data_IF_730000190319
#
_entry.id   IF_730000190319
#
_cell.length_a   1.000
_cell.length_b   1.000
_cell.length_c   1.000
_cell.angle_alpha   90.00
_cell.angle_beta   90.00
_cell.angle_gamma   90.00
#
_symmetry.space_group_name_H-M   'P 1'
#
loop_
_entity.id
_entity.type
_entity.pdbx_description
1 polymer ?
#
# COMPACT_ATOMS: atom_id res chain seq x y z
N UNK A 1 31.57 30.63 -55.47
CA UNK A 1 30.69 30.18 -55.56
C UNK A 1 30.10 29.10 -54.21
N UNK A 2 29.36 29.12 -53.39
CA UNK A 2 28.87 27.87 -51.88
C UNK A 2 29.91 27.28 -51.51
N UNK A 3 30.18 28.11 -50.35
CA UNK A 3 30.56 27.50 -49.08
C UNK A 3 29.59 26.48 -48.59
N UNK A 4 29.89 25.02 -48.91
CA UNK A 4 29.16 24.48 -47.94
C UNK A 4 29.65 24.33 -46.46
N UNK A 5 28.72 24.85 -45.37
CA UNK A 5 28.69 24.81 -44.33
C UNK A 5 28.28 23.35 -44.03
N UNK A 6 29.31 22.42 -43.43
CA UNK A 6 29.10 20.92 -42.76
C UNK A 6 28.33 21.76 -41.69
N UNK A 7 26.91 21.63 -41.26
CA UNK A 7 26.52 21.67 -40.17
C UNK A 7 25.90 20.33 -39.12
N UNK A 8 27.09 20.02 -38.57
CA UNK A 8 26.77 18.73 -37.82
C UNK A 8 25.60 18.64 -36.61
N UNK A 9 24.06 18.65 -37.06
CA UNK A 9 23.06 18.95 -36.46
C UNK A 9 23.13 18.20 -35.26
N UNK A 10 22.48 18.97 -34.03
CA UNK A 10 22.85 17.87 -32.99
C UNK A 10 21.64 17.58 -33.03
N UNK A 11 21.64 16.10 -32.09
CA UNK A 11 20.49 15.01 -32.26
C UNK A 11 19.93 15.37 -30.56
N UNK A 12 18.39 15.62 -30.61
CA UNK A 12 17.89 15.57 -29.51
C UNK A 12 17.24 14.51 -28.63
N UNK A 13 17.70 14.15 -27.51
CA UNK A 13 17.89 13.33 -26.62
C UNK A 13 16.64 12.96 -25.49
N UNK A 14 15.88 12.89 -25.66
CA UNK A 14 14.51 12.68 -24.15
C UNK A 14 14.49 11.65 -23.66
N UNK A 15 14.98 11.24 -22.17
CA UNK A 15 14.49 10.06 -21.25
C UNK A 15 13.38 10.10 -21.29
N UNK A 16 12.37 9.22 -21.77
CA UNK A 16 10.79 8.89 -20.82
C UNK A 16 10.38 8.03 -20.23
N UNK A 17 11.36 7.25 -19.80
CA UNK A 17 10.90 6.29 -18.55
C UNK A 17 11.79 5.05 -19.22
N UNK A 18 11.29 3.78 -18.02
CA UNK A 18 11.65 3.01 -17.80
C UNK A 18 11.09 1.37 -18.26
N UNK A 19 11.14 1.01 -18.87
CA UNK A 19 11.09 -0.52 -19.25
C UNK A 19 11.50 -1.89 -19.04
N UNK A 20 11.19 -2.50 -18.39
CA UNK A 20 12.09 -4.22 -18.49
C UNK A 20 13.50 -3.97 -17.66
N UNK A 21 13.43 -2.84 -17.11
CA UNK A 21 15.01 -2.45 -16.33
C UNK A 21 15.81 -1.60 -17.33
N UNK A 22 15.65 -1.86 -18.44
CA UNK A 22 16.29 -0.94 -19.42
C UNK A 22 15.69 0.70 -19.30
N UNK A 23 16.30 2.02 -19.54
CA UNK A 23 16.09 3.08 -19.54
C UNK A 23 15.38 3.27 -21.07
N UNK A 24 14.27 3.99 -21.24
CA UNK A 24 13.63 4.24 -22.57
C UNK A 24 13.72 5.85 -22.59
N UNK A 25 14.49 6.02 -23.78
CA UNK A 25 14.62 7.24 -24.51
C UNK A 25 13.56 7.51 -25.50
N UNK A 26 13.21 8.84 -26.31
CA UNK A 26 13.15 9.00 -27.70
C UNK A 26 14.43 10.12 -28.15
N UNK A 27 14.72 9.86 -29.24
CA UNK A 27 15.61 10.57 -30.21
C UNK A 27 15.15 11.04 -31.33
N UNK A 28 15.49 11.86 -31.99
CA UNK A 28 14.68 12.55 -33.06
C UNK A 28 16.31 13.95 -33.68
N UNK A 29 16.32 13.56 -34.90
CA UNK A 29 17.27 14.06 -35.62
C UNK A 29 16.74 15.30 -36.24
N UNK A 30 16.81 16.69 -36.56
CA UNK A 30 16.48 17.73 -36.97
C UNK A 30 15.91 17.34 -38.37
N UNK A 31 14.74 17.41 -38.90
CA UNK A 31 14.12 17.04 -40.46
C UNK A 31 12.70 16.60 -39.91
N UNK A 32 11.82 16.59 -40.80
CA UNK A 32 10.34 15.57 -41.14
C UNK A 32 10.88 14.07 -40.01
N UNK A 33 11.85 13.74 -39.93
CA UNK A 33 12.19 12.44 -39.62
C UNK A 33 11.31 12.37 -38.39
N UNK A 34 10.53 10.80 -38.33
CA UNK A 34 10.09 10.01 -37.81
C UNK A 34 10.52 9.75 -36.47
N UNK A 35 10.39 10.61 -35.13
CA UNK A 35 11.11 10.11 -33.86
C UNK A 35 11.24 8.70 -33.40
N UNK A 36 12.35 8.56 -33.05
CA UNK A 36 12.57 6.85 -32.53
C UNK A 36 12.84 6.44 -31.29
N UNK A 37 12.10 5.57 -30.83
CA UNK A 37 12.71 5.20 -29.52
C UNK A 37 13.79 4.14 -29.57
N UNK A 38 14.58 4.32 -28.58
CA UNK A 38 15.07 3.21 -28.42
C UNK A 38 15.86 2.71 -26.43
N UNK A 39 16.10 1.78 -26.02
CA UNK A 39 16.35 1.78 -24.74
C UNK A 39 18.07 1.51 -24.51
N UNK A 40 18.09 1.64 -23.54
CA UNK A 40 19.51 1.72 -23.08
C UNK A 40 19.56 1.03 -21.70
N UNK A 41 20.90 0.60 -21.62
CA UNK A 41 21.45 -0.52 -20.66
C UNK A 41 22.89 -0.97 -20.80
N UNK A 42 23.41 -1.94 -20.90
CA UNK A 42 24.60 -2.09 -21.22
C UNK A 42 25.12 -1.94 -22.66
N UNK A 43 24.45 -1.74 -23.54
CA UNK A 43 24.08 -1.09 -24.98
C UNK A 43 23.04 -0.43 -25.10
N UNK A 44 22.92 0.00 -26.72
CA UNK A 44 21.87 0.81 -26.89
C UNK A 44 20.89 0.14 -27.74
N UNK A 45 19.52 0.13 -27.90
CA UNK A 45 19.22 -0.54 -28.68
C UNK A 45 18.36 0.41 -29.43
N UNK A 46 17.89 0.55 -30.87
CA UNK A 46 17.40 1.08 -31.19
C UNK A 46 16.03 0.14 -31.58
N UNK A 47 14.72 1.08 -31.46
CA UNK A 47 13.86 0.81 -32.06
C UNK A 47 13.23 1.63 -33.31
N UNK A 48 13.84 1.04 -34.26
CA UNK A 48 13.36 1.74 -35.85
C UNK A 48 11.95 1.35 -35.95
N UNK A 49 11.43 1.48 -36.66
CA UNK A 49 10.23 1.73 -37.31
C UNK A 49 9.35 0.73 -37.72
N UNK A 50 10.31 0.08 -38.26
CA UNK A 50 10.04 -1.67 -38.94
C UNK A 50 8.93 -2.43 -38.83
N UNK A 51 8.44 -2.82 -37.69
CA UNK A 51 7.83 -3.52 -37.28
C UNK A 51 6.52 -2.72 -35.62
N UNK A 52 7.10 -2.46 -35.29
CA UNK A 52 6.52 -1.95 -33.92
C UNK A 52 5.40 -0.51 -33.81
N UNK A 53 6.05 0.35 -34.75
CA UNK A 53 5.40 1.73 -35.27
C UNK A 53 3.65 1.71 -34.94
N UNK A 54 2.72 0.60 -35.70
CA UNK A 54 1.82 0.85 -35.63
C UNK A 54 0.97 0.37 -34.17
N UNK A 55 1.29 -0.80 -33.59
CA UNK A 55 1.37 -1.63 -32.43
C UNK A 55 1.31 -0.74 -30.95
N UNK A 56 2.78 -0.16 -30.79
CA UNK A 56 2.74 0.81 -30.19
C UNK A 56 1.54 1.98 -30.06
N UNK A 57 1.58 2.43 -31.27
CA UNK A 57 0.44 3.81 -31.30
C UNK A 57 -1.32 3.06 -30.83
N UNK A 58 -1.63 1.88 -31.30
CA UNK A 58 -2.44 1.25 -31.16
C UNK A 58 -2.72 0.85 -29.41
N UNK A 59 -1.73 0.33 -28.90
CA UNK A 59 -1.60 0.24 -27.36
C UNK A 59 -1.41 1.76 -26.57
N UNK A 60 -1.24 2.64 -27.58
CA UNK A 60 -1.04 4.02 -26.71
C UNK A 60 -2.85 4.77 -26.37
N UNK A 61 -3.55 4.31 -27.75
CA UNK A 61 -4.67 4.96 -27.79
C UNK A 61 -5.29 3.88 -26.74
N UNK A 62 -5.13 2.85 -26.78
CA UNK A 62 -6.42 2.15 -25.97
C UNK A 62 -6.16 2.05 -24.67
N UNK A 63 -4.61 2.12 -24.02
CA UNK A 63 -4.15 2.70 -23.03
C UNK A 63 -5.12 4.59 -22.11
N UNK A 64 -5.35 5.23 -23.35
CA UNK A 64 -6.15 6.47 -23.77
C UNK A 64 -7.51 5.69 -23.16
N UNK A 65 -8.27 5.25 -24.14
CA UNK A 65 -9.42 4.70 -23.92
C UNK A 65 -9.72 4.02 -22.85
N UNK A 66 -9.07 3.43 -22.02
CA UNK A 66 -8.92 2.69 -20.75
C UNK A 66 -9.09 4.22 -19.59
N UNK A 67 -8.84 5.05 -19.60
CA UNK A 67 -8.40 5.80 -18.65
C UNK A 67 -9.81 6.48 -17.64
N UNK A 68 -10.81 6.75 -18.61
CA UNK A 68 -12.07 7.00 -18.06
C UNK A 68 -12.76 5.81 -17.15
N UNK A 69 -12.44 4.86 -17.85
CA UNK A 69 -13.11 3.34 -17.46
C UNK A 69 -12.72 3.21 -15.97
N UNK A 70 -11.06 3.67 -16.10
CA UNK A 70 -10.71 2.95 -14.43
C UNK A 70 -10.70 4.45 -13.54
N UNK A 71 -10.41 5.67 -14.13
CA UNK A 71 -10.98 7.09 -13.35
C UNK A 71 -12.88 6.41 -12.77
N UNK A 72 -13.65 6.01 -13.51
CA UNK A 72 -15.10 5.85 -12.85
C UNK A 72 -15.48 4.70 -12.16
N UNK A 73 -14.37 3.40 -12.87
CA UNK A 73 -14.00 2.51 -11.40
C UNK A 73 -13.65 2.84 -10.29
N UNK A 74 -12.51 3.89 -10.20
CA UNK A 74 -11.97 4.18 -9.11
C UNK A 74 -12.72 5.44 -8.23
N UNK A 75 -13.31 6.19 -8.59
CA UNK A 75 -15.04 6.63 -8.37
C UNK A 75 -15.82 5.93 -7.29
N UNK A 76 -16.36 4.73 -8.11
CA UNK A 76 -17.40 3.94 -7.78
C UNK A 76 -16.47 3.26 -6.00
N UNK A 77 -15.40 3.00 -6.05
CA UNK A 77 -14.61 2.25 -5.05
C UNK A 77 -14.60 3.56 -4.07
N UNK A 78 -14.23 4.77 -4.32
CA UNK A 78 -14.11 5.65 -3.17
C UNK A 78 -15.56 5.76 -2.62
N UNK A 79 -16.53 6.25 -3.29
CA UNK A 79 -17.58 6.18 -2.84
C UNK A 79 -18.29 4.83 -1.98
N UNK A 80 -17.95 4.16 -2.27
CA UNK A 80 -18.37 2.25 -1.41
C UNK A 80 -17.49 2.62 -0.06
N UNK A 81 -15.82 2.96 -0.29
CA UNK A 81 -15.39 3.26 0.80
C UNK A 81 -15.42 3.77 1.73
N UNK A 82 -15.96 5.03 1.46
CA UNK A 82 -17.04 6.65 2.33
C UNK A 82 -17.74 6.15 3.06
N UNK A 83 -18.75 5.19 2.23
CA UNK A 83 -19.93 5.06 2.81
C UNK A 83 -19.71 4.34 4.37
N UNK A 84 -18.67 3.25 3.71
CA UNK A 84 -18.51 2.13 4.66
C UNK A 84 -17.85 2.97 6.04
N UNK A 85 -16.81 3.70 5.57
CA UNK A 85 -16.08 4.79 6.76
C UNK A 85 -17.26 5.63 7.92
N UNK A 86 -18.40 5.60 6.82
CA UNK A 86 -19.18 6.55 7.73
C UNK A 86 -19.99 5.55 8.70
N UNK A 87 -20.22 4.50 8.47
CA UNK A 87 -21.09 3.23 8.66
C UNK A 87 -20.17 2.96 10.35
N UNK A 88 -19.13 2.63 10.21
CA UNK A 88 -17.74 2.13 10.90
C UNK A 88 -17.61 3.63 11.94
N UNK A 89 -17.73 4.59 11.64
CA UNK A 89 -18.43 6.09 12.24
C UNK A 89 -18.98 5.70 13.27
N UNK A 90 -20.25 5.72 12.67
CA UNK A 90 -21.40 5.61 13.39
C UNK A 90 -21.50 4.81 14.42
N UNK A 91 -21.54 3.64 14.36
CA UNK A 91 -20.60 2.26 15.38
C UNK A 91 -19.76 2.32 16.48
N UNK A 92 -18.58 3.54 15.75
CA UNK A 92 -17.71 3.37 17.29
C UNK A 92 -18.18 4.94 18.08
N UNK A 93 -19.13 5.61 17.26
CA UNK A 93 -19.74 6.24 18.77
C UNK A 93 -20.56 5.62 19.66
N UNK A 94 -21.27 4.29 18.88
CA UNK A 94 -22.19 3.92 19.73
C UNK A 94 -21.84 3.18 21.12
N UNK A 95 -22.50 3.60 22.01
CA UNK A 95 -21.87 2.82 23.93
C UNK A 95 -21.96 1.34 23.42
N UNK A 96 -21.18 1.12 24.25
CA UNK A 96 -21.32 -0.63 24.78
C UNK A 96 -22.81 -0.71 25.11
N UNK A 97 -23.55 -1.36 24.63
CA UNK A 97 -24.83 -1.83 25.36
C UNK A 97 -24.92 -2.50 26.59
N UNK A 98 -23.69 -3.37 27.06
CA UNK A 98 -23.93 -3.53 28.20
C UNK A 98 -23.13 -3.17 29.33
N UNK A 99 -22.41 -1.93 28.71
CA UNK A 99 -22.05 -1.15 29.98
C UNK A 99 -22.37 -1.09 31.13
N UNK A 100 -23.52 -0.28 31.44
CA UNK A 100 -23.99 -0.63 32.66
C UNK A 100 -24.35 -1.79 33.71
N UNK A 101 -24.21 -2.93 32.99
CA UNK A 101 -24.49 -4.23 33.34
C UNK A 101 -23.01 -4.77 33.88
N UNK A 102 -22.05 -4.36 33.20
CA UNK A 102 -20.68 -4.64 33.43
C UNK A 102 -20.04 -4.38 34.52
N UNK A 103 -20.49 -2.66 34.54
CA UNK A 103 -20.00 -2.25 35.63
C UNK A 103 -20.70 -2.59 36.93
N UNK A 104 -22.16 -2.73 37.23
CA UNK A 104 -23.01 -3.61 38.15
C UNK A 104 -21.93 -4.86 38.36
N UNK A 105 -22.29 -5.80 37.65
CA UNK A 105 -20.60 -7.14 37.95
C UNK A 105 -19.87 -6.92 38.18
N UNK A 106 -18.85 -5.81 37.70
CA UNK A 106 -17.75 -5.50 38.25
C UNK A 106 -17.83 -4.84 39.84
N UNK A 107 -18.97 -4.04 40.00
CA UNK A 107 -18.94 -3.52 41.47
C UNK A 107 -19.68 -4.99 42.80
N UNK A 108 -20.21 -5.51 42.00
CA UNK A 108 -20.71 -6.30 42.81
C UNK A 108 -19.31 -7.79 43.37
N UNK A 109 -18.61 -8.11 42.54
CA UNK A 109 -17.40 -8.86 42.08
C UNK A 109 -16.66 -8.27 43.30
N UNK A 110 -16.35 -6.31 43.50
CA UNK A 110 -15.65 -6.14 44.43
C UNK A 110 -16.02 -6.29 45.80
N UNK A 111 -17.11 -6.13 46.24
CA UNK A 111 -18.02 -6.27 46.96
C UNK A 111 -17.62 -7.81 47.51
N UNK A 112 -17.96 -8.59 46.60
CA UNK A 112 -17.69 -10.42 47.20
C UNK A 112 -16.38 -10.64 47.73
N UNK A 113 -15.12 -9.91 46.85
CA UNK A 113 -14.08 -9.95 47.23
C UNK A 113 -13.47 -9.55 48.92
N UNK A 114 -14.23 -8.46 49.12
CA UNK A 114 -13.52 -7.89 49.96
C UNK A 114 -14.70 -8.21 51.46
N UNK A 115 -15.90 -9.09 51.16
CA UNK A 115 -16.48 -10.00 52.14
C UNK A 115 -16.17 -11.47 52.34
N UNK A 116 -15.11 -11.89 51.68
CA UNK A 116 -14.25 -13.02 51.08
C UNK A 116 -12.46 -12.97 52.08
N UNK A 117 -12.20 -11.95 52.03
CA UNK A 117 -10.84 -10.53 52.23
C UNK A 117 -9.94 -11.35 51.28
N UNK A 118 -10.40 -11.96 49.92
CA UNK A 118 -9.52 -11.76 48.76
C UNK A 118 -9.17 -11.03 48.74
N UNK A 119 -9.61 -9.75 48.91
CA UNK A 119 -8.70 -8.86 48.28
C UNK A 119 -7.15 -8.70 48.75
N UNK A 120 -6.86 -9.41 50.21
CA UNK A 120 -5.38 -9.60 50.66
C UNK A 120 -5.01 -10.23 49.81
N UNK A 121 -3.34 -10.32 49.65
CA UNK A 121 -2.33 -11.19 49.00
C UNK A 121 -2.42 -12.01 50.23
N UNK A 122 -3.18 -13.08 50.08
CA UNK A 122 -2.65 -14.57 51.82
C UNK A 122 -2.02 -15.34 50.47
N UNK A 123 -0.90 -14.88 49.09
CA UNK A 123 -0.03 -15.88 48.65
C UNK A 123 1.08 -16.10 49.65
N UNK A 124 0.92 -16.62 50.93
CA UNK A 124 2.43 -17.08 51.75
C UNK A 124 2.01 -17.47 52.96
N UNK A 125 0.53 -17.98 53.90
CA UNK A 125 0.48 -18.94 55.13
C UNK A 125 0.28 -20.10 55.05
N UNK A 126 0.30 -20.83 54.21
CA UNK A 126 0.64 -22.55 54.38
C UNK A 126 1.65 -22.82 54.18
N UNK A 127 2.78 -22.62 55.10
CA UNK A 127 3.80 -23.25 55.43
C UNK A 127 2.69 -24.44 56.26
N UNK A 128 2.44 -25.67 55.60
CA UNK A 128 1.75 -27.01 56.48
C UNK A 128 3.33 -27.19 56.86
N UNK A 129 3.34 -27.17 58.06
CA UNK A 129 4.58 -27.80 59.04
C UNK A 129 4.13 -28.87 58.36
N UNK A 130 5.23 -29.97 58.14
CA UNK A 130 5.57 -31.23 57.70
C UNK A 130 6.61 -31.39 58.56
N UNK A 131 6.29 -31.46 60.01
CA UNK A 131 7.44 -31.69 61.21
C UNK A 131 7.01 -32.69 61.93
N UNK A 132 5.61 -32.68 62.40
CA UNK A 132 5.05 -34.05 62.86
C UNK A 132 4.95 -35.67 62.47
N UNK A 133 6.00 -36.02 61.60
CA UNK A 133 5.91 -37.26 61.08
C UNK A 133 7.03 -38.08 61.12
N UNK A 134 8.41 -37.42 61.94
CA UNK A 134 9.02 -38.33 62.30
C UNK A 134 9.54 -38.58 63.60
N UNK A 135 8.65 -38.64 64.31
CA UNK A 135 8.97 -39.39 65.87
C UNK A 135 8.41 -41.01 66.30
N UNK A 136 7.85 -41.40 64.84
CA UNK A 136 7.03 -42.70 65.04
C UNK A 136 7.53 -44.02 64.23
N UNK A 137 9.34 -43.82 64.12
CA UNK A 137 9.96 -44.96 62.88
C UNK A 137 11.19 -45.25 64.00
#
# INVERSE_FOLDING_TARGET
>A
MKDEVRSGGREIEQLVGRFGGFELGVKTARGDEVPSLYLSGACVYEATPYQTGPALVAALVDLLASIPKQHAAGQAQLEIRRKRLDDIRLELERPFEHEARLLDLLTRQRQLLSQLDLDKDEAGTAKVDTEELREAA
#
